data_IF_150132484203
#
_entry.id   IF_150132484203
#
_cell.length_a   1.000
_cell.length_b   1.000
_cell.length_c   1.000
_cell.angle_alpha   90.00
_cell.angle_beta   90.00
_cell.angle_gamma   90.00
#
_symmetry.space_group_name_H-M   'P 1'
#
loop_
_entity.id
_entity.type
_entity.pdbx_description
1 polymer ?
#
# COMPACT_ATOMS: atom_id res chain seq x y z
N UNK A 1 -35.70 48.21 42.43
CA UNK A 1 -35.49 47.71 41.05
C UNK A 1 -34.17 47.53 40.79
N UNK A 2 -33.73 46.16 40.40
CA UNK A 2 -32.49 46.35 40.10
C UNK A 2 -31.64 46.78 38.94
N UNK A 3 -30.08 46.48 38.89
CA UNK A 3 -29.36 45.91 39.60
C UNK A 3 -27.90 46.05 39.38
N UNK A 4 -26.76 46.55 40.48
CA UNK A 4 -25.20 45.89 40.05
C UNK A 4 -24.54 46.83 38.82
N UNK A 5 -23.88 47.76 38.80
CA UNK A 5 -22.43 48.02 40.03
C UNK A 5 -21.07 46.97 38.97
N UNK A 6 -19.96 47.87 38.49
CA UNK A 6 -18.42 47.56 38.27
C UNK A 6 -18.52 46.63 37.08
N UNK A 7 -17.32 46.40 36.32
CA UNK A 7 -16.52 47.41 35.86
C UNK A 7 -15.01 46.21 35.47
N UNK A 8 -14.36 46.95 34.92
CA UNK A 8 -12.26 46.17 34.73
C UNK A 8 -12.24 45.17 34.02
N UNK A 9 -11.26 45.58 33.18
CA UNK A 9 -10.60 44.73 32.36
C UNK A 9 -10.90 43.87 30.87
N UNK A 10 -10.37 44.31 29.43
CA UNK A 10 -9.04 44.88 29.51
C UNK A 10 -8.67 44.70 27.62
N UNK A 11 -8.45 46.04 27.43
CA UNK A 11 -7.60 46.45 25.78
C UNK A 11 -8.27 45.92 24.32
N UNK A 12 -8.56 46.80 24.09
CA UNK A 12 -8.61 47.84 22.73
C UNK A 12 -6.82 47.36 21.68
N UNK A 13 -7.42 46.89 20.79
CA UNK A 13 -6.71 47.65 19.50
C UNK A 13 -5.31 48.27 19.38
N UNK A 14 -4.62 47.73 18.17
CA UNK A 14 -4.36 48.24 16.74
C UNK A 14 -3.36 48.48 16.09
N UNK A 15 -2.97 48.31 15.01
CA UNK A 15 -2.02 49.15 14.38
C UNK A 15 -0.51 49.06 14.57
N UNK A 16 0.31 48.15 13.50
CA UNK A 16 1.81 48.94 13.65
C UNK A 16 1.98 50.50 13.40
N UNK A 17 3.54 50.84 13.00
CA UNK A 17 4.24 50.85 12.51
C UNK A 17 5.88 51.13 12.80
N UNK A 18 6.43 50.45 11.80
CA UNK A 18 7.86 51.15 11.67
C UNK A 18 9.18 51.60 12.19
N UNK A 19 10.47 51.30 11.99
CA UNK A 19 11.63 51.80 11.91
C UNK A 19 12.61 51.65 13.13
N UNK A 20 14.13 51.09 12.82
CA UNK A 20 15.30 51.18 13.44
C UNK A 20 16.44 51.13 14.24
N UNK A 21 17.60 49.84 13.71
CA UNK A 21 18.56 50.26 13.94
C UNK A 21 19.39 48.81 13.45
N UNK A 22 20.19 49.31 12.69
CA UNK A 22 21.69 48.40 12.00
C UNK A 22 22.49 47.96 13.41
N UNK A 23 23.30 46.95 12.65
CA UNK A 23 24.76 46.90 12.11
C UNK A 23 24.76 45.98 11.12
N UNK A 24 25.55 46.84 10.03
CA UNK A 24 26.26 46.05 8.53
C UNK A 24 27.09 45.81 8.85
N UNK A 25 27.83 44.46 7.90
CA UNK A 25 28.82 44.77 7.23
C UNK A 25 28.99 43.75 6.12
N UNK A 26 29.61 44.28 4.85
CA UNK A 26 29.27 44.36 3.68
C UNK A 26 30.38 43.27 2.42
N UNK A 27 29.75 42.28 1.89
CA UNK A 27 30.67 42.75 0.28
C UNK A 27 29.34 42.03 -0.55
N UNK A 28 29.11 42.17 -1.99
CA UNK A 28 29.88 42.98 -3.13
C UNK A 28 28.97 42.52 -4.19
N UNK A 29 28.37 42.88 -4.53
CA UNK A 29 27.95 43.31 -6.22
C UNK A 29 27.31 42.53 -7.23
N UNK A 30 26.63 42.44 -8.06
CA UNK A 30 25.67 41.66 -8.37
C UNK A 30 26.19 40.96 -10.07
N UNK A 31 25.44 40.35 -10.91
CA UNK A 31 25.26 39.71 -11.63
C UNK A 31 23.66 39.65 -12.84
N UNK A 32 23.73 40.62 -13.42
CA UNK A 32 22.58 40.65 -14.44
C UNK A 32 22.64 39.12 -15.59
N UNK A 33 21.38 38.80 -15.70
CA UNK A 33 20.81 38.19 -16.58
C UNK A 33 21.46 38.02 -18.43
N UNK A 34 21.40 37.00 -18.80
CA UNK A 34 21.40 36.58 -20.20
C UNK A 34 21.67 35.18 -20.22
N UNK A 35 20.96 33.84 -21.16
CA UNK A 35 20.55 32.73 -21.41
C UNK A 35 21.71 32.25 -22.73
N UNK A 36 22.42 31.40 -22.93
CA UNK A 36 22.53 30.58 -24.43
C UNK A 36 22.01 30.02 -24.87
N UNK A 37 21.85 29.52 -25.58
CA UNK A 37 21.15 28.78 -27.00
C UNK A 37 22.06 27.60 -26.96
N UNK A 38 21.77 26.57 -27.88
CA UNK A 38 21.91 25.48 -28.63
C UNK A 38 23.17 25.57 -29.40
N UNK A 39 24.00 24.57 -29.20
CA UNK A 39 24.92 24.11 -30.78
C UNK A 39 25.49 22.86 -30.13
N UNK A 40 25.21 22.08 -30.83
CA UNK A 40 26.46 21.04 -31.30
C UNK A 40 28.35 20.62 -30.23
N UNK A 41 27.97 19.81 -30.34
CA UNK A 41 30.01 18.92 -29.62
C UNK A 41 29.39 17.83 -28.64
N UNK A 42 29.64 16.18 -29.02
CA UNK A 42 29.66 14.68 -28.78
C UNK A 42 31.55 15.26 -28.40
N UNK A 43 32.04 14.60 -27.46
CA UNK A 43 32.63 13.35 -27.48
C UNK A 43 32.63 12.64 -25.66
N UNK A 44 33.42 11.84 -25.76
CA UNK A 44 32.49 10.64 -25.31
C UNK A 44 32.24 10.44 -23.91
N UNK A 45 30.90 9.11 -23.61
CA UNK A 45 30.29 8.48 -22.43
C UNK A 45 31.27 7.68 -21.81
N UNK A 46 32.04 8.86 -20.46
CA UNK A 46 32.32 8.20 -19.20
C UNK A 46 30.91 7.74 -18.48
N UNK A 47 30.58 5.84 -18.06
CA UNK A 47 29.89 5.57 -17.60
C UNK A 47 29.53 6.38 -16.06
N UNK A 48 29.22 7.40 -15.55
CA UNK A 48 28.46 7.52 -14.35
C UNK A 48 28.11 6.14 -14.08
N UNK A 49 28.10 5.61 -13.11
CA UNK A 49 27.30 4.07 -12.67
C UNK A 49 26.46 5.00 -11.54
N UNK A 50 25.15 5.67 -11.79
CA UNK A 50 24.03 5.68 -11.29
C UNK A 50 23.99 4.93 -9.63
N UNK A 51 24.55 5.42 -8.64
CA UNK A 51 24.41 4.47 -8.00
C UNK A 51 23.07 4.18 -7.04
N UNK A 52 22.27 4.85 -7.61
CA UNK A 52 20.58 4.30 -7.62
C UNK A 52 20.31 3.76 -8.16
N UNK A 53 20.46 3.47 -9.33
CA UNK A 53 20.23 2.09 -10.52
C UNK A 53 21.19 0.58 -10.03
N UNK A 54 22.32 1.02 -9.37
CA UNK A 54 23.02 -0.05 -9.06
C UNK A 54 22.08 -0.79 -7.52
N UNK A 55 21.77 0.00 -6.57
CA UNK A 55 21.41 -0.31 -5.78
C UNK A 55 19.62 -0.72 -5.79
N UNK A 56 19.16 -0.05 -6.50
CA UNK A 56 17.68 -0.74 -7.18
C UNK A 56 17.65 -2.31 -7.82
N UNK A 57 19.12 -2.37 -8.64
CA UNK A 57 19.21 -3.40 -8.90
C UNK A 57 19.72 -4.82 -7.88
N UNK A 58 20.29 -4.33 -7.08
CA UNK A 58 20.77 -5.64 -6.24
C UNK A 58 19.28 -5.40 -5.20
N UNK A 59 18.82 -4.87 -4.86
CA UNK A 59 16.90 -4.96 -4.37
C UNK A 59 16.57 -6.10 -5.11
N UNK A 60 16.26 -5.60 -6.63
CA UNK A 60 15.50 -6.86 -7.47
C UNK A 60 16.35 -8.46 -7.11
N UNK A 61 17.71 -8.29 -7.75
CA UNK A 61 18.48 -9.80 -7.36
C UNK A 61 18.42 -10.29 -6.00
N UNK A 62 18.46 -9.53 -4.85
CA UNK A 62 18.08 -10.11 -3.78
C UNK A 62 16.34 -10.97 -3.73
N UNK A 63 15.46 -10.38 -3.93
CA UNK A 63 14.12 -10.97 -4.63
C UNK A 63 14.28 -11.41 -5.42
N UNK A 64 15.18 -12.13 -6.15
CA UNK A 64 14.97 -13.25 -7.20
C UNK A 64 15.64 -14.23 -6.61
N UNK A 65 16.63 -14.29 -5.65
CA UNK A 65 17.28 -15.12 -4.87
C UNK A 65 16.01 -15.90 -3.45
N UNK A 66 15.37 -14.67 -3.12
CA UNK A 66 14.24 -15.74 -2.82
C UNK A 66 13.24 -16.11 -3.05
N UNK A 67 12.84 -15.71 -4.06
CA UNK A 67 11.98 -16.55 -4.85
C UNK A 67 12.32 -18.09 -5.52
N UNK A 68 13.85 -17.43 -6.09
CA UNK A 68 14.91 -19.36 -6.55
C UNK A 68 15.93 -19.57 -5.12
N UNK A 69 15.54 -20.63 -5.15
CA UNK A 69 16.73 -20.71 -3.38
C UNK A 69 17.68 -21.62 -3.88
N UNK A 70 17.03 -22.48 -4.89
CA UNK A 70 17.70 -23.59 -5.89
C UNK A 70 18.86 -23.22 -7.11
N UNK A 71 18.42 -22.06 -7.35
CA UNK A 71 19.22 -21.29 -8.58
C UNK A 71 20.36 -20.56 -8.35
N UNK A 72 21.70 -20.63 -9.64
CA UNK A 72 22.75 -20.20 -9.64
C UNK A 72 22.30 -18.94 -9.58
N UNK A 73 23.12 -18.07 -8.36
CA UNK A 73 22.96 -16.19 -8.41
C UNK A 73 23.21 -15.73 -10.10
N UNK A 74 24.43 -16.52 -10.21
CA UNK A 74 24.49 -15.88 -11.80
C UNK A 74 23.82 -15.78 -12.78
N UNK A 75 22.88 -16.87 -12.85
CA UNK A 75 21.67 -16.81 -13.70
C UNK A 75 21.13 -15.70 -13.14
N UNK A 76 20.15 -15.74 -12.26
CA UNK A 76 19.69 -14.82 -11.59
C UNK A 76 20.33 -13.39 -12.01
N UNK A 77 21.35 -12.93 -12.11
CA UNK A 77 21.86 -11.94 -12.46
C UNK A 77 21.73 -11.38 -14.19
N UNK A 78 22.36 -12.60 -14.55
CA UNK A 78 22.45 -12.91 -15.93
C UNK A 78 20.40 -12.43 -16.65
N UNK A 79 19.84 -13.19 -15.99
CA UNK A 79 18.30 -13.04 -16.51
C UNK A 79 17.53 -11.65 -16.28
N UNK A 80 18.37 -11.00 -15.28
CA UNK A 80 17.77 -9.50 -14.73
C UNK A 80 18.55 -8.89 -15.59
N UNK A 81 19.66 -8.76 -16.34
CA UNK A 81 20.67 -8.02 -17.05
C UNK A 81 19.66 -8.23 -18.54
N UNK A 82 19.34 -9.34 -19.00
CA UNK A 82 18.89 -9.35 -20.15
C UNK A 82 17.13 -8.92 -20.19
N UNK A 83 16.68 -8.93 -19.03
CA UNK A 83 15.04 -8.54 -19.02
C UNK A 83 15.64 -6.76 -18.66
N UNK A 84 16.52 -5.71 -18.68
CA UNK A 84 16.40 -4.56 -18.69
C UNK A 84 16.06 -4.02 -17.29
N UNK A 85 16.26 -5.23 -16.41
CA UNK A 85 16.18 -4.71 -14.93
C UNK A 85 14.50 -4.73 -14.32
N UNK A 86 13.63 -5.29 -15.59
CA UNK A 86 12.30 -5.95 -15.61
C UNK A 86 12.04 -7.16 -14.18
N UNK A 87 11.54 -7.22 -13.40
CA UNK A 87 11.92 -8.12 -12.23
C UNK A 87 10.56 -8.90 -13.14
N UNK A 88 9.50 -8.20 -13.52
CA UNK A 88 8.18 -9.73 -13.92
C UNK A 88 8.99 -10.31 -14.75
N UNK A 89 9.59 -10.03 -16.17
CA UNK A 89 10.06 -10.19 -16.99
C UNK A 89 10.94 -11.39 -16.67
N UNK A 90 11.86 -11.02 -15.62
CA UNK A 90 12.83 -12.28 -14.93
C UNK A 90 12.57 -13.40 -14.46
N UNK A 91 11.23 -12.91 -13.23
CA UNK A 91 10.74 -14.24 -13.14
C UNK A 91 10.13 -14.95 -14.07
N UNK A 92 9.12 -14.01 -15.22
CA UNK A 92 9.10 -15.41 -16.47
C UNK A 92 10.42 -16.39 -17.18
N UNK A 93 11.03 -15.55 -17.65
CA UNK A 93 12.21 -16.13 -18.38
C UNK A 93 12.77 -17.51 -16.89
N UNK A 94 13.00 -16.98 -15.68
CA UNK A 94 13.32 -17.55 -15.00
C UNK A 94 12.49 -19.22 -14.53
N UNK A 95 11.35 -18.75 -14.45
CA UNK A 95 10.13 -19.83 -14.41
C UNK A 95 10.22 -20.93 -15.92
N UNK A 96 10.19 -20.05 -17.03
CA UNK A 96 10.60 -20.93 -18.12
C UNK A 96 11.82 -21.92 -18.06
N UNK A 97 12.83 -21.09 -17.59
CA UNK A 97 14.05 -21.88 -17.91
C UNK A 97 14.25 -23.28 -16.54
N UNK A 98 13.15 -23.42 -15.85
CA UNK A 98 13.04 -24.04 -15.00
C UNK A 98 12.15 -25.34 -15.39
N UNK A 99 10.67 -24.53 -16.30
CA UNK A 99 9.91 -25.57 -16.77
C UNK A 99 11.03 -26.20 -18.12
N UNK A 100 11.36 -25.79 -18.65
CA UNK A 100 12.72 -26.22 -19.65
C UNK A 100 13.28 -27.54 -19.69
N UNK A 101 14.41 -26.88 -18.52
CA UNK A 101 14.97 -27.94 -17.60
C UNK A 101 14.34 -29.27 -17.00
N UNK A 102 12.91 -29.28 -17.07
CA UNK A 102 12.12 -30.13 -16.29
C UNK A 102 11.39 -30.84 -17.46
N UNK A 103 10.94 -30.57 -18.69
CA UNK A 103 10.49 -30.86 -20.10
C UNK A 103 11.57 -31.60 -20.70
N UNK A 104 12.71 -32.14 -20.29
CA UNK A 104 13.98 -33.28 -20.62
C UNK A 104 13.71 -34.40 -20.13
N UNK A 105 12.76 -34.72 -19.20
CA UNK A 105 12.66 -35.63 -18.43
C UNK A 105 11.28 -36.62 -18.27
N UNK A 106 10.95 -37.19 -18.55
CA UNK A 106 9.19 -38.08 -18.25
C UNK A 106 8.32 -37.30 -18.38
N UNK A 107 7.86 -37.69 -19.70
CA UNK A 107 6.66 -38.83 -19.81
C UNK A 107 5.35 -38.46 -19.70
N UNK A 108 4.26 -38.47 -20.63
CA UNK A 108 2.82 -38.37 -20.02
C UNK A 108 2.78 -39.47 -18.75
N UNK A 109 0.99 -39.01 -18.05
CA UNK A 109 0.29 -39.78 -17.50
C UNK A 109 -1.01 -38.36 -17.21
N UNK A 110 -1.61 -38.66 -17.90
CA UNK A 110 -3.43 -37.56 -18.11
C UNK A 110 -3.93 -38.87 -17.68
N UNK A 111 -4.78 -38.74 -16.25
CA UNK A 111 -5.84 -38.97 -15.73
C UNK A 111 -6.84 -37.80 -15.12
N UNK A 112 -7.91 -38.41 -15.81
CA UNK A 112 -8.62 -37.45 -14.76
C UNK A 112 -9.75 -38.29 -13.90
N UNK A 113 -9.65 -37.35 -12.70
CA UNK A 113 -11.13 -37.96 -11.57
C UNK A 113 -12.08 -36.73 -11.10
N UNK A 114 -13.26 -36.86 -11.69
CA UNK A 114 -14.61 -37.00 -11.77
C UNK A 114 -15.14 -37.05 -9.79
N UNK A 115 -15.88 -35.71 -9.75
CA UNK A 115 -15.96 -35.86 -8.60
C UNK A 115 -17.13 -36.48 -8.36
N UNK A 116 -17.60 -37.31 -7.18
CA UNK A 116 -19.28 -37.75 -7.17
C UNK A 116 -18.57 -37.73 -5.53
N UNK A 117 -20.27 -37.46 -4.76
CA UNK A 117 -20.41 -37.58 -3.51
C UNK A 117 -21.58 -38.61 -3.20
N UNK A 118 -21.42 -39.19 -2.34
CA UNK A 118 -22.78 -39.14 -1.40
C UNK A 118 -22.50 -38.70 0.15
N UNK A 119 -23.56 -38.39 0.94
CA UNK A 119 -24.85 -38.12 0.94
C UNK A 119 -25.22 -39.03 2.41
N UNK A 120 -24.89 -38.64 3.45
CA UNK A 120 -25.67 -38.87 4.97
C UNK A 120 -26.78 -39.24 4.99
N UNK A 121 -26.81 -40.44 5.45
CA UNK A 121 -28.81 -41.23 6.01
C UNK A 121 -28.35 -40.73 7.51
N UNK A 122 -29.32 -40.38 7.60
CA UNK A 122 -30.12 -40.40 9.62
C UNK A 122 -30.74 -41.58 9.52
N UNK A 123 -30.96 -41.67 10.68
CA UNK A 123 -31.79 -42.76 11.20
C UNK A 123 -31.82 -43.86 12.70
N UNK A 124 -32.13 -43.27 13.71
CA UNK A 124 -31.90 -43.74 14.87
C UNK A 124 -32.68 -45.07 15.45
N UNK A 125 -32.20 -46.37 15.88
CA UNK A 125 -32.81 -47.41 16.52
C UNK A 125 -31.35 -47.94 17.57
N UNK A 126 -32.32 -47.55 18.83
CA UNK A 126 -32.08 -47.94 20.04
C UNK A 126 -32.36 -49.78 20.42
N UNK A 127 -30.80 -50.21 20.59
CA UNK A 127 -30.87 -51.43 21.58
C UNK A 127 -29.29 -51.68 22.21
N UNK A 128 -29.36 -51.37 23.50
CA UNK A 128 -28.39 -52.19 23.79
C UNK A 128 -29.40 -53.34 24.98
N UNK A 129 -28.59 -54.47 25.58
CA UNK A 129 -27.41 -54.03 26.06
C UNK A 129 -26.54 -55.29 25.46
N UNK A 130 -25.28 -55.72 25.53
CA UNK A 130 -24.50 -56.62 25.89
C UNK A 130 -22.96 -55.98 26.74
N UNK A 131 -22.81 -56.12 27.62
CA UNK A 131 -21.59 -56.03 28.67
C UNK A 131 -20.28 -56.72 27.72
N UNK A 132 -19.42 -56.23 27.89
CA UNK A 132 -18.01 -57.25 27.54
C UNK A 132 -17.06 -56.08 28.53
N UNK A 133 -16.54 -56.17 29.11
CA UNK A 133 -15.80 -55.58 29.83
C UNK A 133 -14.13 -55.52 29.40
N UNK A 134 -13.84 -55.17 28.37
CA UNK A 134 -12.13 -54.81 28.00
C UNK A 134 -12.05 -53.55 28.73
N UNK A 135 -11.78 -53.25 29.60
CA UNK A 135 -10.51 -52.02 30.38
C UNK A 135 -10.33 -50.90 29.36
N UNK A 136 -10.81 -49.95 29.70
CA UNK A 136 -9.78 -48.77 29.90
C UNK A 136 -8.35 -48.59 30.32
N UNK A 137 -7.59 -49.59 29.19
CA UNK A 137 -6.13 -49.22 28.87
C UNK A 137 -5.78 -47.63 28.65
N UNK A 138 -5.42 -47.24 29.93
CA UNK A 138 -4.89 -46.01 30.24
C UNK A 138 -3.59 -46.40 29.32
N UNK A 139 -3.60 -45.93 27.79
CA UNK A 139 -2.59 -46.08 27.55
C UNK A 139 -0.99 -45.32 27.60
N UNK A 140 -0.02 -46.02 27.37
CA UNK A 140 1.18 -45.45 28.30
C UNK A 140 1.58 -44.54 27.26
N UNK A 141 2.12 -43.16 28.03
CA UNK A 141 2.06 -42.05 27.60
C UNK A 141 3.61 -41.52 26.95
N UNK A 142 4.57 -41.96 28.09
CA UNK A 142 5.77 -41.95 27.86
C UNK A 142 6.33 -43.50 26.97
N UNK A 143 7.75 -42.98 26.28
CA UNK A 143 8.62 -44.03 26.02
C UNK A 143 8.94 -45.59 26.92
N UNK A 144 9.04 -44.72 27.97
CA UNK A 144 9.44 -45.40 29.27
C UNK A 144 8.62 -46.32 30.07
N UNK A 145 6.70 -46.08 29.59
CA UNK A 145 6.20 -46.66 29.95
C UNK A 145 6.00 -47.75 28.81
N UNK A 146 5.98 -47.74 28.08
CA UNK A 146 6.43 -49.05 26.71
C UNK A 146 7.51 -49.91 26.91
N UNK A 147 8.21 -49.72 27.36
CA UNK A 147 9.58 -50.19 27.31
C UNK A 147 9.10 -51.35 28.78
N UNK A 148 8.74 -50.73 29.97
CA UNK A 148 8.59 -51.44 30.79
C UNK A 148 6.91 -52.28 30.68
N UNK A 149 5.71 -51.61 29.87
CA UNK A 149 5.03 -53.10 29.63
C UNK A 149 5.53 -53.85 28.27
N UNK A 150 6.54 -53.96 27.86
CA UNK A 150 6.85 -54.99 26.77
C UNK A 150 7.90 -55.93 28.21
N UNK A 151 8.42 -55.48 28.89
CA UNK A 151 9.28 -56.13 29.86
C UNK A 151 8.38 -57.04 30.31
N UNK A 152 7.43 -56.57 31.40
CA UNK A 152 6.19 -56.76 32.26
C UNK A 152 5.77 -58.33 31.39
N UNK A 153 5.34 -57.91 29.88
CA UNK A 153 4.24 -58.63 29.25
C UNK A 153 5.33 -60.22 28.73
N UNK A 154 7.00 -59.54 28.55
CA UNK A 154 7.54 -60.59 28.23
C UNK A 154 7.76 -61.59 29.33
N UNK A 155 8.16 -61.17 30.51
CA UNK A 155 8.77 -61.46 31.64
C UNK A 155 7.77 -62.71 31.99
N UNK A 156 6.43 -62.45 32.01
CA UNK A 156 4.92 -62.99 32.00
C UNK A 156 4.28 -64.20 31.10
N UNK A 157 5.38 -64.18 30.13
CA UNK A 157 5.24 -65.24 29.22
C UNK A 157 5.26 -66.64 29.39
N UNK A 158 4.31 -67.49 29.01
CA UNK A 158 4.57 -69.12 29.61
C UNK A 158 5.94 -70.42 28.35
N UNK A 159 6.08 -69.42 27.52
CA UNK A 159 6.59 -70.22 26.36
C UNK A 159 6.96 -69.10 25.38
N UNK A 160 7.79 -69.48 24.52
CA UNK A 160 8.13 -68.16 23.43
C UNK A 160 7.56 -68.32 22.76
N UNK A 161 6.26 -69.03 22.32
CA UNK A 161 5.35 -68.43 20.91
C UNK A 161 4.63 -67.42 22.12
N UNK A 162 4.17 -67.62 22.98
CA UNK A 162 3.46 -66.64 23.31
C UNK A 162 4.27 -65.27 24.22
N UNK A 163 5.21 -65.34 24.21
CA UNK A 163 5.98 -64.19 24.21
C UNK A 163 5.66 -63.29 23.01
N UNK A 164 6.12 -63.95 21.85
CA UNK A 164 5.95 -63.52 20.28
C UNK A 164 4.53 -63.21 20.31
N UNK A 165 3.35 -63.70 20.31
CA UNK A 165 2.22 -63.07 20.46
C UNK A 165 1.57 -61.77 21.24
N UNK A 166 2.10 -61.66 22.46
CA UNK A 166 2.36 -60.63 23.36
C UNK A 166 3.16 -59.88 22.49
N UNK A 167 4.23 -59.70 22.37
CA UNK A 167 5.32 -58.72 21.92
C UNK A 167 4.68 -58.19 20.61
N UNK A 168 3.66 -59.16 19.48
CA UNK A 168 3.20 -58.33 19.05
C UNK A 168 2.19 -57.70 18.55
N UNK A 169 1.24 -58.16 19.84
CA UNK A 169 0.33 -57.27 20.15
C UNK A 169 0.66 -55.74 21.01
N UNK A 170 1.41 -55.98 22.08
CA UNK A 170 1.98 -54.67 22.19
C UNK A 170 2.11 -53.34 21.23
N UNK A 171 3.25 -54.07 20.29
CA UNK A 171 3.51 -53.58 19.45
C UNK A 171 2.59 -52.62 18.01
N UNK A 172 1.34 -53.30 17.83
CA UNK A 172 0.78 -53.57 17.32
C UNK A 172 -0.36 -51.83 18.24
N UNK A 173 -0.41 -52.17 19.33
CA UNK A 173 -1.08 -50.97 20.05
C UNK A 173 -0.49 -49.86 20.32
N UNK A 174 1.04 -49.98 20.16
CA UNK A 174 1.90 -49.05 19.88
C UNK A 174 1.66 -47.66 18.62
N UNK A 175 1.57 -48.95 17.62
CA UNK A 175 1.79 -48.40 16.37
C UNK A 175 0.04 -47.59 16.27
N UNK A 176 -0.67 -48.10 16.49
CA UNK A 176 -2.14 -47.52 16.57
C UNK A 176 -2.18 -45.98 17.75
N UNK A 177 -1.21 -46.16 18.50
CA UNK A 177 -1.23 -45.24 19.19
C UNK A 177 -0.57 -44.25 19.27
N UNK A 178 0.66 -44.26 18.30
CA UNK A 178 1.39 -43.26 17.64
C UNK A 178 0.72 -42.58 16.49
N UNK A 179 0.09 -43.59 15.25
CA UNK A 179 -0.72 -42.99 14.32
C UNK A 179 -1.77 -42.37 14.97
N UNK A 180 -2.42 -42.79 15.87
CA UNK A 180 -3.74 -41.39 16.50
C UNK A 180 -3.25 -40.30 16.91
N UNK A 181 -1.95 -40.65 17.31
CA UNK A 181 -1.19 -38.87 18.27
C UNK A 181 -0.88 -38.37 17.04
N UNK A 182 -0.36 -38.94 15.85
CA UNK A 182 0.25 -38.07 15.02
C UNK A 182 -1.10 -37.97 13.94
N UNK A 183 -2.41 -37.98 14.16
CA UNK A 183 -3.36 -37.71 13.22
C UNK A 183 -3.87 -36.61 14.09
N UNK A 184 -3.86 -36.20 15.18
CA UNK A 184 -4.05 -35.75 16.01
C UNK A 184 -3.65 -34.36 16.04
N UNK A 185 -2.14 -34.50 16.08
CA UNK A 185 -1.26 -33.13 15.95
C UNK A 185 -0.79 -32.94 14.51
N UNK A 186 -1.36 -33.55 13.93
CA UNK A 186 -1.28 -32.75 12.26
C UNK A 186 -2.67 -32.13 12.24
N UNK A 187 -4.44 -32.65 12.95
CA UNK A 187 -5.08 -31.79 12.87
C UNK A 187 -5.58 -30.96 13.62
N UNK A 188 -4.48 -30.75 14.40
CA UNK A 188 -4.57 -29.54 15.77
C UNK A 188 -3.77 -28.37 15.38
N UNK A 189 -2.39 -28.90 14.39
CA UNK A 189 -1.22 -27.78 13.61
C UNK A 189 -2.48 -27.10 12.18
N UNK A 190 -2.67 -28.12 11.65
CA UNK A 190 -3.79 -27.42 10.51
C UNK A 190 -4.75 -26.69 11.17
N UNK A 191 -5.62 -26.78 12.33
CA UNK A 191 -6.24 -26.02 12.50
C UNK A 191 -5.66 -24.72 13.06
N UNK A 192 -4.52 -24.95 13.51
CA UNK A 192 -3.72 -23.49 14.25
C UNK A 192 -3.03 -22.51 13.26
N UNK A 193 -3.52 -23.09 12.54
CA UNK A 193 -1.94 -22.94 10.95
C UNK A 193 -3.77 -21.91 9.95
N UNK A 194 -4.34 -23.05 10.20
CA UNK A 194 -5.81 -22.46 9.33
C UNK A 194 -6.39 -21.16 10.37
N UNK A 195 -6.63 -20.89 11.56
CA UNK A 195 -6.84 -19.85 12.36
C UNK A 195 -5.66 -18.56 12.13
N UNK A 196 -4.24 -19.18 12.35
CA UNK A 196 -3.58 -17.49 12.32
C UNK A 196 -3.81 -16.74 10.91
N UNK A 197 -3.85 -17.69 10.16
CA UNK A 197 -3.50 -17.74 8.10
C UNK A 197 -4.92 -16.61 7.82
N UNK A 198 -6.17 -16.83 8.32
CA UNK A 198 -7.44 -16.57 8.71
C UNK A 198 -7.46 -14.98 9.07
N UNK A 199 -6.87 -14.73 10.48
CA UNK A 199 -6.59 -13.56 11.27
C UNK A 199 -5.76 -12.58 10.43
N UNK A 200 -4.70 -13.61 9.56
CA UNK A 200 -4.03 -12.42 8.30
C UNK A 200 -4.88 -12.09 7.24
N UNK A 201 -5.40 -12.76 6.76
CA UNK A 201 -6.60 -12.60 5.85
C UNK A 201 -7.11 -11.40 6.29
N UNK A 202 -8.22 -11.48 7.04
CA UNK A 202 -8.68 -10.32 7.87
C UNK A 202 -8.07 -8.99 8.32
N UNK A 203 -7.14 -9.24 8.82
CA UNK A 203 -6.17 -7.91 8.82
C UNK A 203 -5.95 -7.51 7.87
N UNK A 204 -5.50 -7.70 6.46
CA UNK A 204 -5.31 -7.18 5.33
C UNK A 204 -6.32 -7.00 4.92
N UNK A 205 -7.95 -7.43 5.30
CA UNK A 205 -9.46 -7.11 3.90
C UNK A 205 -9.18 -6.17 4.89
N UNK A 206 -9.10 -5.60 5.93
CA UNK A 206 -9.21 -4.52 7.24
C UNK A 206 -8.63 -3.07 6.21
N UNK A 207 -7.04 -3.17 6.46
CA UNK A 207 -6.25 -2.39 5.69
C UNK A 207 -6.55 -1.80 4.01
N UNK A 208 -7.00 -3.02 3.70
CA UNK A 208 -7.55 -2.57 2.09
C UNK A 208 -8.84 -1.87 1.86
N UNK A 209 -9.51 -2.11 2.96
CA UNK A 209 -10.83 -1.36 3.74
C UNK A 209 -10.10 0.43 3.62
N UNK A 210 -9.29 0.32 4.45
CA UNK A 210 -9.19 2.21 5.20
C UNK A 210 -8.22 2.22 3.98
N UNK A 211 -7.63 1.76 3.10
CA UNK A 211 -6.46 1.97 2.45
C UNK A 211 -7.86 2.92 0.72
N UNK A 212 -9.00 1.85 0.54
CA UNK A 212 -9.91 2.21 -0.53
C UNK A 212 -10.29 3.70 0.06
N UNK A 213 -10.77 3.59 1.22
CA UNK A 213 -11.74 4.68 1.68
C UNK A 213 -10.69 6.00 1.70
N UNK A 214 -8.76 6.30 1.89
CA UNK A 214 -8.32 6.97 2.00
C UNK A 214 -8.04 7.45 0.47
N UNK A 215 -8.01 6.56 -0.40
CA UNK A 215 -7.83 6.60 -1.96
C UNK A 215 -9.06 7.57 -2.54
N UNK A 216 -10.44 7.28 -1.95
CA UNK A 216 -11.62 7.90 -2.41
C UNK A 216 -11.29 9.32 -1.83
N UNK A 217 -11.06 9.45 -0.52
CA UNK A 217 -10.78 10.67 0.03
C UNK A 217 -9.85 12.26 -0.55
N UNK A 218 -9.15 11.25 -1.11
CA UNK A 218 -7.97 11.81 -2.10
C UNK A 218 -8.33 12.13 -3.40
N UNK A 219 -9.18 11.46 -4.11
CA UNK A 219 -9.53 11.35 -5.28
C UNK A 219 -11.06 12.73 -5.18
N UNK A 220 -11.60 12.92 -4.20
CA UNK A 220 -12.91 13.92 -3.69
C UNK A 220 -11.85 15.04 -3.60
N UNK A 221 -10.82 15.34 -2.73
CA UNK A 221 -10.43 16.08 -2.42
C UNK A 221 -9.39 16.86 -3.61
N UNK A 222 -9.08 15.85 -4.74
CA UNK A 222 -8.30 16.84 -5.86
C UNK A 222 -9.37 17.10 -6.61
N UNK A 223 -10.39 16.28 -7.16
CA UNK A 223 -11.13 17.03 -7.85
C UNK A 223 -12.07 18.40 -7.26
N UNK A 224 -11.82 18.63 -6.01
CA UNK A 224 -12.44 19.82 -5.43
C UNK A 224 -12.04 20.99 -5.52
N UNK A 225 -10.17 20.67 -5.92
CA UNK A 225 -8.91 21.92 -6.23
C UNK A 225 -8.88 21.65 -7.66
N UNK A 226 -9.24 20.87 -8.77
CA UNK A 226 -9.64 20.81 -9.82
C UNK A 226 -10.88 21.93 -9.99
N UNK A 227 -11.82 21.86 -9.25
CA UNK A 227 -13.05 23.03 -9.44
C UNK A 227 -13.07 24.02 -9.08
N UNK A 228 -12.23 24.63 -7.76
CA UNK A 228 -11.66 25.76 -6.76
C UNK A 228 -10.68 25.83 -7.95
N UNK A 229 -9.67 25.17 -8.98
CA UNK A 229 -8.63 25.80 -9.85
C UNK A 229 -9.51 26.39 -10.79
N UNK A 230 -10.67 26.15 -11.68
CA UNK A 230 -11.54 26.34 -12.76
C UNK A 230 -12.22 27.76 -12.00
N UNK A 231 -13.02 27.90 -11.20
CA UNK A 231 -13.70 29.11 -10.67
C UNK A 231 -12.20 30.32 -10.73
N UNK A 232 -11.49 30.00 -10.02
CA UNK A 232 -10.39 30.39 -9.94
C UNK A 232 -9.84 31.54 -11.04
N UNK A 233 -9.87 30.52 -11.94
CA UNK A 233 -9.43 30.95 -13.34
C UNK A 233 -11.03 31.60 -14.56
N UNK A 234 -11.66 31.53 -13.93
CA UNK A 234 -12.53 32.36 -13.90
C UNK A 234 -13.06 33.68 -13.51
N UNK A 235 -12.83 33.54 -12.26
CA UNK A 235 -12.93 34.98 -11.97
C UNK A 235 -12.11 35.87 -12.21
N UNK A 236 -10.54 35.45 -12.25
CA UNK A 236 -9.23 36.07 -12.98
C UNK A 236 -9.50 36.66 -14.32
N UNK A 237 -10.22 36.10 -15.53
CA UNK A 237 -11.07 36.50 -16.20
C UNK A 237 -11.85 37.55 -16.62
N UNK A 238 -12.62 37.23 -15.24
CA UNK A 238 -14.12 38.82 -15.08
C UNK A 238 -13.60 39.82 -14.49
N UNK A 239 -12.24 39.75 -13.46
CA UNK A 239 -11.60 40.85 -12.84
C UNK A 239 -10.79 41.47 -14.03
N UNK A 240 -10.20 40.70 -15.14
CA UNK A 240 -9.72 41.57 -16.25
C UNK A 240 -10.68 42.34 -17.35
N UNK A 241 -11.79 41.52 -17.22
CA UNK A 241 -12.87 42.09 -17.91
C UNK A 241 -12.92 43.47 -17.40
N UNK A 242 -13.61 43.10 -15.98
CA UNK A 242 -13.79 44.54 -15.42
C UNK A 242 -12.48 46.36 -15.45
N UNK A 243 -11.44 45.31 -15.44
CA UNK A 243 -10.53 46.34 -15.43
C UNK A 243 -10.29 47.06 -16.54
N UNK A 244 -10.78 46.01 -17.84
CA UNK A 244 -10.75 46.99 -19.09
C UNK A 244 -11.82 47.72 -19.31
N UNK A 245 -13.11 47.37 -18.86
CA UNK A 245 -14.37 48.15 -18.93
C UNK A 245 -13.37 49.53 -17.96
N UNK A 246 -13.10 49.47 -16.75
CA UNK A 246 -12.79 50.62 -16.23
C UNK A 246 -11.97 51.77 -17.09
N UNK A 247 -10.48 51.01 -17.67
CA UNK A 247 -9.54 52.24 -18.45
C UNK A 247 -10.26 52.43 -19.50
N UNK A 248 -11.30 52.13 -20.05
CA UNK A 248 -12.06 52.45 -20.95
C UNK A 248 -12.58 53.57 -20.78
N UNK A 249 -13.59 53.24 -19.77
CA UNK A 249 -14.40 54.60 -19.40
C UNK A 249 -13.70 55.38 -18.34
N UNK A 250 -12.83 55.73 -17.87
CA UNK A 250 -11.74 56.67 -17.45
C UNK A 250 -11.58 57.19 -19.21
N UNK A 251 -11.02 56.75 -19.69
CA UNK A 251 -10.57 57.46 -21.35
C UNK A 251 -11.52 58.09 -22.13
N UNK A 252 -12.44 57.87 -21.72
CA UNK A 252 -13.95 58.37 -22.47
C UNK A 252 -14.37 59.91 -21.37
N UNK A 253 -14.33 59.45 -20.73
CA UNK A 253 -14.52 60.35 -18.86
C UNK A 253 -13.60 61.51 -19.27
N UNK A 254 -12.03 61.31 -19.74
CA UNK A 254 -11.10 61.64 -19.86
C UNK A 254 -11.33 62.81 -21.02
N UNK A 255 -11.73 62.44 -22.65
CA UNK A 255 -12.19 62.91 -23.98
C UNK A 255 -13.35 63.65 -22.90
N UNK A 256 -14.02 63.17 -22.87
CA UNK A 256 -15.55 64.33 -22.84
C UNK A 256 -15.09 65.53 -21.76
N UNK A 257 -13.93 65.11 -20.79
CA UNK A 257 -14.20 66.13 -20.27
C UNK A 257 -13.09 67.33 -21.01
N UNK A 258 -11.89 66.78 -21.61
CA UNK A 258 -11.06 67.44 -22.51
C UNK A 258 -11.78 68.34 -23.53
N UNK A 259 -13.23 67.21 -24.21
CA UNK A 259 -14.43 68.70 -25.21
C UNK A 259 -15.14 69.43 -24.87
N UNK A 260 -15.42 69.53 -23.31
CA UNK A 260 -16.20 70.53 -22.41
C UNK A 260 -15.33 71.66 -22.67
N UNK A 261 -14.36 71.26 -21.85
CA UNK A 261 -13.40 72.61 -21.57
C UNK A 261 -12.88 73.25 -23.05
N UNK A 262 -12.25 72.47 -24.10
CA UNK A 262 -12.57 72.84 -25.32
C UNK A 262 -13.67 73.87 -25.59
N UNK A 263 -14.92 73.49 -25.75
CA UNK A 263 -16.41 73.91 -26.02
C UNK A 263 -16.10 75.23 -24.97
N UNK A 264 -16.14 75.15 -24.16
CA UNK A 264 -16.20 76.33 -23.14
C UNK A 264 -15.25 77.49 -23.48
N UNK A 265 -13.67 76.79 -23.91
CA UNK A 265 -12.80 78.02 -24.18
C UNK A 265 -13.33 78.88 -25.72
N UNK A 266 -13.82 77.27 -26.55
CA UNK A 266 -13.80 78.05 -27.89
C UNK A 266 -15.18 79.22 -28.03
N UNK A 267 -15.96 79.06 -26.99
CA UNK A 267 -17.75 79.85 -26.23
C UNK A 267 -17.05 80.89 -26.12
N UNK A 268 -15.61 81.52 -25.60
CA UNK A 268 -15.02 82.85 -25.21
C UNK A 268 -15.20 83.58 -26.26
N UNK A 269 -16.04 83.76 -27.12
CA UNK A 269 -16.02 85.20 -28.22
C UNK A 269 -16.00 86.17 -27.16
N UNK A 270 -15.28 87.26 -27.62
CA UNK A 270 -15.09 88.48 -26.85
C UNK A 270 -16.34 89.38 -27.12
N UNK A 271 -17.55 89.17 -26.40
CA UNK A 271 -18.98 90.32 -26.09
C UNK A 271 -20.21 89.69 -26.47
N UNK A 272 -20.71 88.66 -26.25
CA UNK A 272 -22.28 88.47 -26.07
C UNK A 272 -22.70 87.71 -25.12
N UNK A 273 -22.25 88.22 -23.47
CA UNK A 273 -23.18 87.59 -22.70
C UNK A 273 -24.64 88.76 -22.94
N UNK A 274 -25.80 87.39 -22.99
CA UNK A 274 -26.88 88.09 -23.26
C UNK A 274 -26.63 88.62 -21.82
N UNK A 275 -27.52 90.08 -21.67
CA UNK A 275 -28.13 90.71 -20.60
C UNK A 275 -29.33 89.81 -20.22
N UNK A 276 -29.91 89.78 -18.82
CA UNK A 276 -30.96 89.56 -18.04
C UNK A 276 -32.00 89.93 -19.18
N UNK A 277 -32.94 89.39 -19.44
CA UNK A 277 -34.47 90.00 -19.34
C UNK A 277 -35.40 89.24 -18.44
N UNK A 278 -35.92 90.14 -17.35
CA UNK A 278 -36.50 89.85 -16.41
C UNK A 278 -37.79 88.77 -16.63
#
# INVERSE_FOLDING_TARGET
>A
MSAIVCGKRSSFFDEDPVSKRFRRSSSSSPIRFSPPRQSTGSPPRNSSIDFSSALECLSKLDHLIALFPDMEKQLLERALEECGGDLDSAIRSLNELRLGSAAGKSVATQEAIQFSAPGILTGNGEATPAEDPSASQSLPMDGADWVDLFVTEMKNSSNMDDARARVSKVLEVLEKSICERATKEAAQNFQQEYIMLKQQVEGLCQENTILKRAVSLQHERQKEFEDRGQELHHLKQLVTQYQEQLRTLEVNNYALSMHLKQAQQSNSMPGRSHPDVF
#
